data_IF_277717049850
#
_entry.id   IF_277717049850
#
_cell.length_a   1.000
_cell.length_b   1.000
_cell.length_c   1.000
_cell.angle_alpha   90.00
_cell.angle_beta   90.00
_cell.angle_gamma   90.00
#
_symmetry.space_group_name_H-M   'P 1'
#
loop_
_entity.id
_entity.type
_entity.pdbx_description
1 polymer ?
#
# COMPACT_ATOMS: atom_id res chain seq x y z
N UNK A 1 27.66 -27.70 -8.86
CA UNK A 1 27.84 -26.76 -10.86
C UNK A 1 26.27 -25.63 -10.75
N UNK A 2 24.91 -26.28 -10.67
CA UNK A 2 23.66 -25.80 -10.55
C UNK A 2 23.63 -24.99 -9.88
N UNK A 3 23.97 -25.60 -8.23
CA UNK A 3 23.54 -24.26 -7.21
C UNK A 3 24.17 -23.23 -7.05
N UNK A 4 25.79 -23.61 -7.52
CA UNK A 4 26.56 -22.33 -7.75
C UNK A 4 26.02 -21.23 -8.51
N UNK A 5 25.52 -21.56 -9.91
CA UNK A 5 24.92 -20.68 -10.75
C UNK A 5 23.63 -20.16 -10.47
N UNK A 6 23.16 -20.70 -9.61
CA UNK A 6 21.23 -20.34 -9.04
C UNK A 6 21.81 -19.16 -7.94
N UNK A 7 23.20 -19.29 -7.30
CA UNK A 7 23.92 -18.18 -6.35
C UNK A 7 23.58 -17.00 -6.60
N UNK A 8 24.80 -17.23 -7.52
CA UNK A 8 25.47 -16.02 -8.73
C UNK A 8 24.12 -15.20 -9.29
N UNK A 9 22.88 -15.98 -10.02
CA UNK A 9 22.19 -15.22 -10.39
C UNK A 9 21.58 -14.36 -9.19
N UNK A 10 21.50 -15.08 -8.00
CA UNK A 10 20.69 -14.47 -6.78
C UNK A 10 21.23 -12.77 -6.66
N UNK A 11 22.68 -12.94 -6.71
CA UNK A 11 23.95 -11.93 -6.46
C UNK A 11 23.62 -11.29 -7.36
N UNK A 12 23.55 -11.33 -8.46
CA UNK A 12 23.37 -10.46 -9.36
C UNK A 12 21.85 -9.48 -9.44
N UNK A 13 20.94 -10.67 -9.35
CA UNK A 13 19.73 -9.78 -9.05
C UNK A 13 19.33 -8.80 -7.87
N UNK A 14 20.79 -9.30 -6.54
CA UNK A 14 20.69 -8.40 -5.66
C UNK A 14 21.22 -6.96 -5.75
N UNK A 15 22.14 -6.83 -6.61
CA UNK A 15 23.46 -6.07 -6.78
C UNK A 15 21.98 -5.28 -7.46
N UNK A 16 21.18 -5.58 -8.87
CA UNK A 16 20.54 -4.96 -9.70
C UNK A 16 19.06 -4.11 -8.92
N UNK A 17 18.72 -4.90 -8.02
CA UNK A 17 17.46 -4.00 -7.03
C UNK A 17 18.23 -3.10 -6.63
N UNK A 18 19.19 -3.67 -5.52
CA UNK A 18 19.64 -2.52 -4.88
C UNK A 18 20.29 -1.33 -5.82
N UNK A 19 20.51 -1.43 -6.98
CA UNK A 19 21.19 0.35 -8.06
C UNK A 19 20.12 1.00 -8.34
N UNK A 20 18.66 0.06 -9.03
CA UNK A 20 17.18 0.24 -8.50
C UNK A 20 16.52 0.88 -7.76
N UNK A 21 16.70 0.22 -6.23
CA UNK A 21 16.23 0.75 -4.93
C UNK A 21 16.94 2.23 -4.84
N UNK A 22 18.47 2.45 -4.90
CA UNK A 22 19.33 3.45 -4.48
C UNK A 22 18.45 4.45 -5.63
N UNK A 23 18.70 4.21 -6.77
CA UNK A 23 18.26 5.16 -7.91
C UNK A 23 16.71 6.12 -7.82
N UNK A 24 15.95 5.50 -7.31
CA UNK A 24 13.97 5.64 -7.22
C UNK A 24 14.62 7.03 -5.97
N UNK A 25 15.52 6.24 -5.10
CA UNK A 25 15.38 7.38 -3.87
C UNK A 25 15.99 8.31 -4.15
N UNK A 26 17.23 8.15 -4.78
CA UNK A 26 18.14 9.04 -5.03
C UNK A 26 17.61 10.52 -5.98
N UNK A 27 16.98 10.32 -7.09
CA UNK A 27 16.49 11.10 -8.03
C UNK A 27 15.33 12.05 -7.49
N UNK A 28 14.64 11.33 -6.95
CA UNK A 28 13.48 12.57 -5.88
C UNK A 28 14.79 13.00 -4.78
N UNK A 29 15.24 12.57 -3.96
CA UNK A 29 15.86 13.24 -2.88
C UNK A 29 16.76 14.82 -3.73
N UNK A 30 17.68 14.11 -4.99
CA UNK A 30 18.07 15.18 -5.68
C UNK A 30 17.27 16.26 -6.56
N UNK A 31 16.22 15.77 -7.19
CA UNK A 31 14.97 16.90 -7.41
C UNK A 31 14.60 17.95 -6.47
N UNK A 32 14.74 17.32 -5.22
CA UNK A 32 13.89 18.42 -4.19
C UNK A 32 15.20 19.27 -3.10
N UNK A 33 16.45 18.52 -3.65
CA UNK A 33 17.83 19.26 -3.22
C UNK A 33 18.43 20.34 -3.73
N UNK A 34 18.10 20.67 -5.28
CA UNK A 34 18.41 21.01 -5.89
C UNK A 34 19.87 21.67 -6.42
N UNK A 35 21.11 20.07 -5.88
CA UNK A 35 22.29 19.80 -5.58
C UNK A 35 23.36 19.83 -4.61
N UNK A 36 22.38 20.49 -3.39
CA UNK A 36 23.16 20.52 -1.76
C UNK A 36 22.61 19.35 -1.68
N UNK A 37 23.34 17.95 -2.07
CA UNK A 37 23.57 16.45 -1.98
C UNK A 37 24.65 15.71 -0.49
N UNK A 38 24.14 15.78 0.56
CA UNK A 38 24.92 15.34 2.06
C UNK A 38 25.13 13.84 1.92
N UNK A 39 26.24 13.90 2.19
CA UNK A 39 27.11 12.46 2.39
C UNK A 39 25.92 12.08 3.42
N UNK A 40 24.92 12.46 4.42
CA UNK A 40 23.77 11.73 5.09
C UNK A 40 22.87 11.18 4.11
N UNK A 41 22.54 12.11 3.12
CA UNK A 41 21.54 11.55 2.32
C UNK A 41 21.94 10.50 1.21
N UNK A 42 23.28 9.98 0.95
CA UNK A 42 23.74 9.11 0.25
C UNK A 42 23.81 8.04 0.90
N UNK A 43 23.93 8.10 2.11
CA UNK A 43 23.93 6.61 3.34
C UNK A 43 22.18 6.71 3.71
N UNK A 44 21.46 7.50 2.92
CA UNK A 44 20.01 6.99 3.46
C UNK A 44 19.55 6.15 1.96
N UNK A 45 19.70 6.74 0.77
CA UNK A 45 19.37 6.41 -0.15
C UNK A 45 20.21 4.83 -0.63
N UNK A 46 21.26 4.60 0.17
CA UNK A 46 22.05 2.85 0.18
C UNK A 46 20.94 2.46 1.47
N UNK A 47 21.03 2.57 2.43
CA UNK A 47 19.99 1.99 3.60
C UNK A 47 18.75 1.57 2.79
N UNK A 48 18.18 2.38 2.02
CA UNK A 48 16.88 2.38 1.30
C UNK A 48 16.86 1.10 0.12
N UNK A 49 18.35 1.48 -0.86
CA UNK A 49 18.35 0.30 -2.06
C UNK A 49 19.13 -1.29 -1.13
N UNK A 50 19.54 -1.45 -0.24
CA UNK A 50 19.59 -2.26 0.70
C UNK A 50 18.39 -3.06 1.48
N UNK A 51 17.72 -2.29 2.09
CA UNK A 51 16.38 -2.96 2.12
C UNK A 51 15.16 -3.51 1.24
N UNK A 52 15.18 -2.57 0.02
CA UNK A 52 14.67 -2.53 -1.26
C UNK A 52 14.75 -3.94 -1.63
N UNK A 53 16.09 -3.88 -1.78
CA UNK A 53 16.93 -5.52 -2.86
C UNK A 53 16.18 -6.66 -1.65
N UNK A 54 16.52 -6.32 -0.61
CA UNK A 54 16.49 -7.90 0.44
C UNK A 54 14.97 -7.83 0.10
N UNK A 55 14.17 -7.16 0.32
CA UNK A 55 12.64 -7.45 0.15
C UNK A 55 11.90 -8.34 -1.24
N UNK A 56 13.06 -7.60 -2.11
CA UNK A 56 12.56 -7.96 -3.33
C UNK A 56 13.07 -9.76 -3.62
N UNK A 57 14.39 -9.89 -2.86
CA UNK A 57 14.99 -10.83 -2.58
C UNK A 57 13.80 -12.31 -2.08
N UNK A 58 13.21 -11.70 -0.75
CA UNK A 58 11.74 -12.31 -0.37
C UNK A 58 11.42 -13.34 -1.02
N UNK A 59 10.65 -12.25 -2.03
CA UNK A 59 9.63 -12.54 -3.32
C UNK A 59 10.17 -14.15 -4.22
N UNK A 60 11.17 -13.19 -4.62
CA UNK A 60 11.91 -14.08 -5.97
C UNK A 60 12.65 -15.43 -5.27
N UNK A 61 13.27 -15.59 -3.95
CA UNK A 61 13.57 -16.42 -3.73
C UNK A 61 12.59 -17.71 -2.91
N UNK A 62 11.10 -17.11 -2.91
CA UNK A 62 10.60 -18.33 -2.95
C UNK A 62 9.70 -18.60 -4.08
N UNK A 63 9.62 -17.41 -5.23
CA UNK A 63 9.52 -17.95 -6.31
C UNK A 63 10.35 -18.90 -7.25
N UNK A 64 11.72 -18.99 -6.99
CA UNK A 64 12.52 -19.50 -7.26
C UNK A 64 12.90 -21.28 -6.57
N UNK A 65 12.03 -21.37 -5.21
CA UNK A 65 11.96 -22.67 -4.83
C UNK A 65 10.82 -23.25 -5.28
N UNK A 66 9.44 -22.29 -5.47
CA UNK A 66 8.49 -23.24 -6.34
C UNK A 66 9.10 -23.59 -7.75
N UNK A 67 9.66 -23.23 -8.37
CA UNK A 67 9.66 -23.58 -9.81
C UNK A 67 11.18 -24.55 -9.56
N UNK A 68 11.96 -24.26 -8.87
CA UNK A 68 12.92 -25.59 -8.75
C UNK A 68 13.57 -25.63 -7.19
N UNK A 69 13.10 -27.22 -6.85
CA UNK A 69 13.47 -27.44 -5.56
C UNK A 69 14.82 -28.10 -4.62
N UNK A 70 16.10 -27.11 -5.84
CA UNK A 70 17.27 -27.64 -5.32
C UNK A 70 18.33 -25.85 -4.95
N UNK A 71 16.83 -24.68 -4.88
CA UNK A 71 17.89 -23.91 -4.06
C UNK A 71 18.49 -23.65 -2.35
N UNK A 72 19.71 -23.23 -2.65
CA UNK A 72 20.05 -22.59 -1.05
C UNK A 72 18.68 -22.75 -0.60
N UNK A 73 18.22 -22.94 0.82
CA UNK A 73 17.65 -22.17 1.88
C UNK A 73 18.14 -21.03 2.52
N UNK A 74 19.50 -20.67 2.27
CA UNK A 74 20.11 -19.13 3.10
C UNK A 74 19.26 -18.57 1.66
N UNK A 75 19.42 -18.50 0.48
CA UNK A 75 19.44 -17.52 -0.22
C UNK A 75 17.86 -16.92 -0.02
N UNK A 76 16.96 -17.58 0.44
CA UNK A 76 15.44 -16.67 0.86
C UNK A 76 15.53 -16.30 2.57
N UNK A 77 16.48 -17.06 3.62
CA UNK A 77 16.36 -16.87 5.25
C UNK A 77 17.02 -15.61 5.10
N UNK A 78 18.29 -15.19 4.87
CA UNK A 78 18.96 -14.28 5.10
C UNK A 78 18.05 -12.99 4.93
N UNK A 79 17.76 -12.83 3.48
CA UNK A 79 16.91 -11.50 3.31
C UNK A 79 15.48 -11.20 4.23
N UNK A 80 14.81 -12.66 4.59
CA UNK A 80 13.88 -12.50 5.60
C UNK A 80 13.89 -12.20 7.19
N UNK A 81 15.09 -12.60 7.83
CA UNK A 81 15.43 -12.37 8.66
C UNK A 81 16.04 -11.11 9.10
N UNK A 82 16.77 -10.27 7.75
CA UNK A 82 16.76 -8.90 7.84
C UNK A 82 15.36 -8.16 7.60
N UNK A 83 14.78 -8.55 7.17
CA UNK A 83 12.99 -7.60 6.58
C UNK A 83 12.88 -7.96 8.18
N UNK A 84 12.52 -9.11 8.85
CA UNK A 84 11.69 -9.08 10.09
C UNK A 84 12.24 -8.29 11.29
N UNK A 85 13.26 -8.09 11.21
CA UNK A 85 14.44 -7.33 12.15
C UNK A 85 14.20 -6.15 11.65
N UNK A 86 14.01 -5.16 10.75
CA UNK A 86 13.82 -3.97 10.60
C UNK A 86 12.45 -3.57 10.90
N UNK A 87 11.38 -4.19 10.03
CA UNK A 87 9.81 -4.07 10.69
C UNK A 87 9.90 -3.96 12.01
N UNK A 88 10.62 -4.95 12.95
CA UNK A 88 10.44 -4.83 14.17
C UNK A 88 10.91 -3.69 14.85
N UNK A 89 12.17 -3.56 14.30
CA UNK A 89 13.29 -2.37 14.60
C UNK A 89 12.55 -0.80 14.56
N UNK A 90 12.18 -0.72 13.01
CA UNK A 90 11.50 0.61 12.82
C UNK A 90 10.65 1.57 13.47
N UNK A 91 9.47 0.99 13.84
CA UNK A 91 8.54 1.54 14.63
C UNK A 91 9.13 2.31 16.24
N UNK A 92 10.01 1.63 16.96
CA UNK A 92 10.65 2.54 17.76
C UNK A 92 11.74 3.45 17.10
N UNK A 93 12.21 3.36 16.37
CA UNK A 93 12.94 4.67 15.53
C UNK A 93 11.49 5.98 15.36
N UNK A 94 10.52 5.44 14.66
CA UNK A 94 9.49 6.74 14.22
C UNK A 94 8.98 7.53 15.70
N UNK A 95 9.17 6.29 16.76
CA UNK A 95 8.13 7.00 17.99
C UNK A 95 9.20 8.07 18.41
N UNK A 96 10.78 7.22 18.40
CA UNK A 96 11.59 8.30 18.93
C UNK A 96 12.00 9.56 18.21
N UNK A 97 12.04 9.35 17.13
CA UNK A 97 11.59 10.46 16.60
C UNK A 97 10.41 11.64 16.52
N UNK A 98 9.46 10.78 16.54
CA UNK A 98 8.10 11.56 17.23
C UNK A 98 8.26 12.86 18.81
N UNK A 99 8.88 11.97 19.53
CA UNK A 99 9.35 12.39 20.75
C UNK A 99 10.57 13.31 20.77
N UNK A 100 11.46 13.53 19.71
CA UNK A 100 12.46 14.15 19.70
C UNK A 100 11.80 15.29 18.63
N UNK A 101 11.06 15.43 17.79
CA UNK A 101 10.57 16.77 16.75
C UNK A 101 9.74 17.48 17.69
N UNK A 102 10.31 18.80 16.83
CA UNK A 102 9.63 19.71 18.03
C UNK A 102 9.15 20.58 16.57
N UNK A 103 8.77 19.83 15.24
CA UNK A 103 8.35 20.64 13.91
C UNK A 103 6.43 19.78 14.51
N UNK A 104 5.99 21.11 13.69
CA UNK A 104 4.34 20.58 12.91
C UNK A 104 4.30 19.24 12.65
N UNK A 105 3.14 18.85 13.47
CA UNK A 105 3.03 17.27 12.94
C UNK A 105 2.30 17.07 11.50
N UNK A 106 2.96 18.21 10.35
CA UNK A 106 2.69 18.37 9.16
C UNK A 106 3.73 17.08 8.52
N UNK A 107 3.08 15.86 7.84
CA UNK A 107 3.42 15.12 7.85
C UNK A 107 3.46 13.63 8.11
N UNK A 108 2.99 13.38 9.04
CA UNK A 108 2.75 12.09 10.22
C UNK A 108 1.41 11.70 9.87
N UNK A 109 1.48 10.19 9.64
CA UNK A 109 0.19 9.47 9.09
C UNK A 109 -1.13 9.92 10.25
N UNK A 110 -1.99 9.82 10.26
CA UNK A 110 -3.62 9.97 11.18
C UNK A 110 -2.75 9.08 12.70
N UNK A 111 -2.66 7.90 12.21
CA UNK A 111 -1.72 7.27 13.54
C UNK A 111 -0.68 7.42 13.93
N UNK A 112 -0.26 8.19 13.58
CA UNK A 112 1.55 8.94 14.01
C UNK A 112 1.08 10.14 14.90
N UNK A 113 0.04 10.97 14.29
CA UNK A 113 -0.54 11.83 15.03
C UNK A 113 -1.37 11.77 16.11
N UNK A 114 -2.12 10.61 16.16
CA UNK A 114 -2.49 9.95 17.34
C UNK A 114 -1.80 9.81 18.10
N UNK A 115 -0.62 8.97 17.99
CA UNK A 115 -0.06 8.35 19.10
C UNK A 115 0.77 9.43 19.82
N UNK A 116 1.29 10.68 18.87
CA UNK A 116 2.05 11.87 19.21
C UNK A 116 1.32 12.48 20.24
N UNK A 117 0.10 13.01 19.92
CA UNK A 117 -0.56 13.81 20.69
C UNK A 117 -1.40 12.80 22.23
N UNK A 118 -1.85 12.15 21.95
CA UNK A 118 -2.22 11.31 22.76
C UNK A 118 -1.45 10.51 23.83
N UNK A 119 -0.11 9.94 23.43
CA UNK A 119 0.46 9.02 24.33
C UNK A 119 2.14 9.80 24.77
N UNK A 120 2.61 10.14 23.68
CA UNK A 120 4.30 10.90 23.54
C UNK A 120 4.31 11.79 24.10
N UNK A 121 3.55 12.96 23.45
CA UNK A 121 3.50 14.50 23.67
C UNK A 121 3.11 14.64 24.79
N UNK A 122 2.27 13.61 25.56
CA UNK A 122 1.57 13.98 26.81
C UNK A 122 2.18 15.39 27.81
N UNK A 123 3.65 14.69 28.01
CA UNK A 123 4.89 15.36 29.00
C UNK A 123 5.39 16.50 28.12
N UNK A 124 5.69 17.27 28.85
CA UNK A 124 6.63 18.52 28.65
C UNK A 124 8.53 17.97 28.45
N UNK A 125 8.66 17.49 29.47
CA UNK A 125 10.11 16.98 29.10
C UNK A 125 10.59 16.28 28.29
N UNK A 126 11.72 16.77 27.41
CA UNK A 126 12.05 15.60 26.64
C UNK A 126 12.68 14.44 27.27
N UNK A 127 13.20 14.01 28.31
CA UNK A 127 13.22 12.98 28.87
C UNK A 127 11.97 12.06 29.03
N UNK A 128 11.28 12.43 29.54
CA UNK A 128 10.03 11.47 29.49
C UNK A 128 9.11 11.02 28.77
N UNK A 129 9.12 11.99 27.37
CA UNK A 129 8.61 11.94 26.00
C UNK A 129 9.21 10.41 25.24
N UNK A 130 11.09 10.57 25.75
CA UNK A 130 11.62 9.38 24.83
C UNK A 130 11.52 8.26 25.74
N UNK A 131 11.37 8.19 26.92
CA UNK A 131 10.68 7.06 27.92
C UNK A 131 9.89 6.46 27.81
N UNK A 132 8.82 7.51 27.37
CA UNK A 132 7.14 7.15 27.10
C UNK A 132 7.25 6.46 25.22
N UNK A 133 8.49 6.81 25.00
CA UNK A 133 7.91 6.31 23.30
C UNK A 133 8.87 4.96 23.75
N UNK A 134 9.82 4.32 24.19
CA UNK A 134 10.31 3.39 24.31
C UNK A 134 9.47 2.54 24.92
N UNK A 135 8.69 2.85 26.41
CA UNK A 135 7.87 2.31 26.72
C UNK A 135 6.84 1.40 26.23
N UNK A 136 6.31 2.58 25.25
CA UNK A 136 5.17 2.38 24.37
C UNK A 136 5.42 1.41 23.17
N UNK A 137 6.76 1.61 22.93
CA UNK A 137 6.82 0.55 21.92
C UNK A 137 7.34 -0.60 22.49
N UNK A 138 8.05 -1.50 23.62
CA UNK A 138 7.81 -2.04 24.14
C UNK A 138 6.57 -2.85 24.50
N UNK A 139 5.34 -2.25 25.10
CA UNK A 139 4.23 -2.38 25.10
C UNK A 139 3.46 -2.66 24.56
N UNK A 140 3.45 -2.47 23.36
CA UNK A 140 2.90 -2.23 22.21
C UNK A 140 3.63 -4.05 21.28
N UNK A 141 4.74 -3.70 21.01
CA UNK A 141 5.20 -4.84 19.66
C UNK A 141 6.14 -5.95 20.81
N UNK A 142 6.24 -5.79 21.73
CA UNK A 142 6.56 -6.90 22.43
C UNK A 142 6.14 -7.55 23.51
N UNK A 143 5.13 -6.80 24.34
CA UNK A 143 4.26 -7.62 25.59
C UNK A 143 3.59 -8.16 24.68
N UNK A 144 2.66 -8.34 23.65
CA UNK A 144 1.29 -9.18 23.20
C UNK A 144 1.72 -10.10 22.74
N UNK A 145 3.25 -10.49 21.94
CA UNK A 145 3.69 -11.77 21.33
C UNK A 145 3.97 -12.51 22.60
N UNK A 146 4.99 -11.97 23.61
CA UNK A 146 5.59 -12.55 24.56
C UNK A 146 4.18 -13.20 25.74
N UNK A 147 3.19 -12.25 25.99
CA UNK A 147 1.69 -12.90 26.17
C UNK A 147 1.16 -13.97 25.28
N UNK A 148 1.11 -14.08 24.70
CA UNK A 148 0.28 -15.10 23.63
C UNK A 148 1.86 -16.08 23.98
N UNK A 149 2.65 -16.14 23.48
CA UNK A 149 3.45 -17.08 23.44
C UNK A 149 3.86 -18.26 24.99
N UNK A 150 3.01 -17.43 25.92
CA UNK A 150 2.78 -18.41 27.22
C UNK A 150 1.58 -19.15 27.45
N UNK A 151 0.76 -18.56 26.63
CA UNK A 151 -0.41 -19.24 25.72
C UNK A 151 -0.24 -20.72 25.41
N UNK A 152 0.76 -20.80 24.88
CA UNK A 152 1.06 -22.03 24.20
C UNK A 152 1.38 -21.75 22.30
N UNK A 153 0.94 -20.80 21.43
CA UNK A 153 1.88 -20.42 20.69
C UNK A 153 3.40 -20.05 20.49
N UNK A 154 3.53 -20.75 19.24
CA UNK A 154 4.83 -20.02 18.64
C UNK A 154 5.15 -18.91 18.85
N UNK A 155 6.01 -18.11 19.69
CA UNK A 155 6.94 -16.91 19.60
C UNK A 155 7.04 -16.61 18.29
N UNK A 156 7.68 -17.36 17.55
CA UNK A 156 8.24 -16.76 16.22
C UNK A 156 6.78 -16.51 15.04
N UNK A 157 5.73 -17.44 15.00
CA UNK A 157 4.13 -17.65 14.61
C UNK A 157 3.84 -15.76 15.10
N UNK A 158 3.67 -15.44 15.97
CA UNK A 158 3.26 -14.52 16.76
C UNK A 158 4.07 -12.75 16.62
N UNK A 159 5.41 -13.15 16.38
CA UNK A 159 6.49 -12.11 16.44
C UNK A 159 6.18 -11.61 14.33
N UNK A 160 5.92 -12.89 14.06
CA UNK A 160 5.81 -12.12 12.18
C UNK A 160 4.67 -11.75 12.44
N UNK A 161 3.28 -12.24 12.25
CA UNK A 161 2.29 -11.80 12.61
C UNK A 161 1.62 -10.51 12.86
N UNK A 162 2.60 -10.54 14.42
CA UNK A 162 1.91 -9.02 15.20
C UNK A 162 2.95 -8.07 14.67
N UNK A 163 4.35 -8.02 14.00
CA UNK A 163 4.78 -7.13 13.40
C UNK A 163 4.47 -6.48 11.62
N UNK A 164 3.86 -7.57 11.33
CA UNK A 164 3.45 -7.25 10.31
C UNK A 164 1.70 -6.20 10.63
N UNK A 165 1.12 -6.43 11.19
CA UNK A 165 -0.17 -5.76 11.66
C UNK A 165 0.09 -3.68 11.68
N UNK A 166 1.24 -3.63 12.22
CA UNK A 166 1.09 -2.18 12.16
C UNK A 166 1.50 -1.47 10.60
N UNK A 167 2.56 -2.08 9.95
CA UNK A 167 2.81 -1.53 8.84
C UNK A 167 1.72 -1.69 7.87
N UNK A 168 1.22 -3.25 7.63
CA UNK A 168 -0.32 -3.53 6.94
C UNK A 168 -1.39 -2.16 6.92
N UNK A 169 -1.97 -2.07 8.08
CA UNK A 169 -2.72 -1.41 8.78
C UNK A 169 -2.39 0.20 8.04
N UNK A 170 -1.46 0.71 8.30
CA UNK A 170 -0.71 1.87 7.18
C UNK A 170 -0.61 1.73 5.87
N UNK A 171 -0.34 0.58 4.77
CA UNK A 171 -0.62 0.54 3.96
C UNK A 171 -2.48 0.47 3.30
N UNK A 172 -2.82 -0.65 4.02
CA UNK A 172 -4.56 -0.73 3.43
C UNK A 172 -5.29 0.82 4.29
N UNK A 173 -4.57 1.64 4.77
CA UNK A 173 -5.33 3.20 5.15
C UNK A 173 -5.27 3.66 3.66
N UNK A 174 -3.65 3.88 3.57
CA UNK A 174 -3.36 4.43 1.78
C UNK A 174 -4.32 4.24 0.91
N UNK A 175 -4.11 2.95 0.92
CA UNK A 175 -4.09 1.71 -0.06
C UNK A 175 -6.13 1.32 -0.36
N UNK A 176 -6.39 2.30 0.39
CA UNK A 176 -8.18 2.66 0.37
C UNK A 176 -8.34 3.80 -0.04
N UNK A 177 -7.44 4.96 0.59
CA UNK A 177 -7.57 6.02 0.16
C UNK A 177 -7.70 6.70 -1.55
N UNK A 178 -6.50 6.01 -2.18
CA UNK A 178 -6.85 5.63 -3.32
C UNK A 178 -7.36 5.02 -4.09
N UNK A 179 -8.13 4.13 -3.71
CA UNK A 179 -8.50 2.85 -4.18
C UNK A 179 -9.91 3.28 -4.57
N UNK A 180 -10.32 4.73 -3.52
CA UNK A 180 -11.30 5.44 -3.81
C UNK A 180 -11.05 6.76 -4.54
N UNK A 181 -10.31 7.19 -4.74
CA UNK A 181 -9.69 7.92 -5.55
C UNK A 181 -9.50 7.86 -6.70
N UNK A 182 -9.34 6.36 -7.47
CA UNK A 182 -9.40 6.03 -8.70
C UNK A 182 -10.86 5.60 -9.15
N UNK A 183 -11.97 5.10 -7.99
CA UNK A 183 -13.62 4.37 -8.32
C UNK A 183 -13.71 5.99 -8.53
N UNK A 184 -13.90 6.96 -7.42
CA UNK A 184 -14.28 8.58 -7.65
C UNK A 184 -13.78 9.00 -9.22
N UNK A 185 -12.74 9.08 -9.38
CA UNK A 185 -11.93 9.53 -10.80
C UNK A 185 -13.19 8.63 -11.98
N UNK A 186 -13.00 7.60 -12.06
CA UNK A 186 -14.14 6.39 -12.89
C UNK A 186 -15.32 7.22 -13.24
N UNK A 187 -15.92 7.16 -11.63
CA UNK A 187 -17.13 7.63 -11.53
C UNK A 187 -17.55 8.85 -11.95
N UNK A 188 -16.48 10.03 -11.52
CA UNK A 188 -17.47 11.39 -12.41
C UNK A 188 -16.44 12.06 -13.69
N UNK A 189 -16.22 10.43 -14.52
CA UNK A 189 -16.29 10.59 -15.83
C UNK A 189 -17.59 10.02 -16.31
N UNK A 190 -18.21 9.41 -15.95
CA UNK A 190 -19.49 8.86 -16.26
C UNK A 190 -20.64 9.38 -16.67
N UNK A 191 -21.14 10.12 -17.50
CA UNK A 191 -22.23 11.31 -17.73
C UNK A 191 -23.21 10.74 -16.71
N UNK A 192 -24.08 11.50 -16.07
CA UNK A 192 -24.99 11.00 -15.51
C UNK A 192 -25.08 9.38 -14.79
N UNK A 193 -24.10 9.28 -14.13
CA UNK A 193 -24.68 7.72 -13.44
C UNK A 193 -26.04 7.65 -13.33
N UNK A 194 -26.80 7.96 -12.32
CA UNK A 194 -28.14 7.73 -12.05
C UNK A 194 -29.17 7.37 -13.39
N UNK A 195 -28.95 7.69 -14.44
CA UNK A 195 -29.30 7.56 -15.54
C UNK A 195 -28.17 6.71 -16.69
N UNK A 196 -26.89 6.61 -17.00
CA UNK A 196 -26.34 6.44 -17.57
C UNK A 196 -26.42 4.55 -17.63
N UNK A 197 -26.71 4.02 -16.18
CA UNK A 197 -26.50 2.67 -16.09
C UNK A 197 -28.15 2.00 -16.69
N UNK A 198 -28.82 2.79 -16.81
CA UNK A 198 -30.39 2.46 -17.26
C UNK A 198 -30.71 3.22 -18.80
N UNK A 199 -29.74 4.10 -19.33
CA UNK A 199 -29.82 4.12 -20.54
C UNK A 199 -29.71 3.39 -21.76
N UNK A 200 -29.29 1.80 -21.36
CA UNK A 200 -29.00 0.53 -22.29
C UNK A 200 -29.84 -0.25 -22.19
N UNK A 201 -30.90 0.12 -21.35
CA UNK A 201 -32.28 -0.38 -21.74
C UNK A 201 -33.28 0.31 -22.11
N UNK A 202 -33.23 1.47 -21.92
CA UNK A 202 -34.25 2.32 -22.69
C UNK A 202 -33.99 2.65 -23.92
N UNK A 203 -32.18 2.99 -24.72
CA UNK A 203 -32.02 3.27 -25.83
C UNK A 203 -30.96 2.56 -26.10
N UNK A 204 -30.90 1.18 -26.72
CA UNK A 204 -29.54 0.60 -26.66
C UNK A 204 -28.72 1.17 -27.66
N UNK A 205 -28.83 1.87 -28.46
CA UNK A 205 -28.07 2.24 -29.69
C UNK A 205 -27.25 4.13 -29.21
N UNK A 206 -27.95 4.08 -28.58
CA UNK A 206 -27.48 5.45 -27.47
C UNK A 206 -26.18 5.33 -26.15
N UNK A 207 -27.05 4.16 -25.39
CA UNK A 207 -26.02 3.37 -24.43
C UNK A 207 -24.88 2.94 -24.82
N UNK A 208 -24.66 1.94 -26.14
CA UNK A 208 -23.39 1.45 -26.96
C UNK A 208 -22.80 2.73 -27.47
N UNK A 209 -23.27 4.18 -27.96
CA UNK A 209 -22.13 5.52 -28.36
C UNK A 209 -21.90 5.89 -27.08
N UNK A 210 -22.31 5.61 -26.18
CA UNK A 210 -21.89 6.34 -24.70
C UNK A 210 -20.62 5.47 -24.09
N UNK A 211 -21.01 4.31 -24.26
CA UNK A 211 -19.75 3.43 -23.67
C UNK A 211 -18.71 3.37 -25.05
N UNK A 212 -19.05 3.71 -25.94
CA UNK A 212 -17.92 3.41 -27.16
C UNK A 212 -16.90 4.74 -26.69
N UNK A 213 -17.62 5.84 -26.11
CA UNK A 213 -16.89 7.13 -26.50
C UNK A 213 -16.15 7.03 -25.12
N UNK A 214 -15.89 6.33 -24.37
CA UNK A 214 -15.46 6.62 -23.08
C UNK A 214 -15.80 5.00 -22.67
N UNK A 215 -14.83 4.10 -22.88
CA UNK A 215 -15.65 2.43 -22.29
C UNK A 215 -14.65 2.26 -21.25
N UNK A 216 -13.20 3.09 -21.42
CA UNK A 216 -12.16 2.77 -19.81
C UNK A 216 -12.82 3.25 -18.66
N UNK A 217 -14.15 4.32 -18.28
CA UNK A 217 -14.23 4.84 -16.64
C UNK A 217 -15.25 3.45 -16.97
N UNK A 218 -16.17 2.94 -17.36
CA UNK A 218 -17.08 2.29 -17.30
C UNK A 218 -16.34 0.60 -16.73
N UNK A 219 -15.44 0.08 -17.48
CA UNK A 219 -14.86 -1.15 -17.29
C UNK A 219 -14.14 -0.90 -16.18
N UNK A 220 -13.32 0.22 -15.62
CA UNK A 220 -12.29 0.12 -14.44
C UNK A 220 -13.60 0.53 -13.26
N UNK A 221 -14.42 0.91 -13.11
CA UNK A 221 -15.19 1.30 -12.63
C UNK A 221 -15.82 -0.68 -12.03
N UNK A 222 -16.17 -0.78 -13.16
CA UNK A 222 -16.38 -2.38 -12.49
C UNK A 222 -15.73 -3.34 -12.28
N UNK A 223 -14.36 -3.08 -12.90
CA UNK A 223 -13.15 -3.89 -12.49
C UNK A 223 -12.77 -3.60 -10.93
N UNK A 224 -13.00 -1.95 -10.50
CA UNK A 224 -12.73 -2.04 -8.75
C UNK A 224 -13.65 -2.28 -8.29
N UNK A 225 -15.26 -2.30 -8.45
CA UNK A 225 -16.44 -3.11 -7.82
C UNK A 225 -15.88 -4.21 -7.62
N UNK A 226 -15.58 -5.06 -8.38
CA UNK A 226 -15.33 -6.28 -8.66
C UNK A 226 -14.35 -6.70 -7.87
N UNK A 227 -13.34 -5.92 -7.33
CA UNK A 227 -12.15 -6.09 -6.64
C UNK A 227 -12.46 -6.26 -5.23
N UNK A 228 -13.04 -4.80 -4.78
CA UNK A 228 -13.92 -4.86 -3.75
C UNK A 228 -15.11 -5.77 -3.36
N UNK A 229 -15.96 -6.34 -3.92
CA UNK A 229 -16.63 -8.00 -3.71
C UNK A 229 -15.62 -9.06 -3.55
N UNK A 230 -14.49 -8.72 -4.23
CA UNK A 230 -13.25 -10.36 -4.30
C UNK A 230 -12.87 -10.09 -2.63
N UNK A 231 -12.50 -8.90 -2.19
CA UNK A 231 -12.28 -8.75 -0.90
C UNK A 231 -12.48 -9.48 0.17
N UNK A 232 -14.53 -9.49 -0.24
CA UNK A 232 -15.19 -10.21 0.42
C UNK A 232 -15.25 -11.70 0.71
N UNK A 233 -15.29 -11.86 -0.08
CA UNK A 233 -15.12 -13.16 -0.73
C UNK A 233 -13.81 -14.13 -0.38
N UNK A 234 -12.21 -13.22 -0.32
CA UNK A 234 -11.01 -13.79 0.03
C UNK A 234 -11.20 -13.63 2.17
N UNK A 235 -12.07 -12.99 2.37
CA UNK A 235 -11.92 -12.50 3.72
C UNK A 235 -12.99 -14.14 4.36
N UNK A 236 -13.89 -14.22 3.50
CA UNK A 236 -14.72 -15.68 3.99
C UNK A 236 -13.57 -17.18 3.53
N UNK A 237 -13.24 -17.39 2.85
CA UNK A 237 -12.36 -18.15 1.92
C UNK A 237 -11.02 -18.19 3.26
N UNK A 238 -10.13 -17.19 3.62
CA UNK A 238 -9.03 -17.07 4.91
C UNK A 238 -9.81 -17.14 6.41
N UNK A 239 -10.88 -17.03 6.82
CA UNK A 239 -11.55 -17.60 7.52
C UNK A 239 -11.90 -18.65 7.96
N UNK A 240 -12.87 -19.55 6.59
CA UNK A 240 -12.89 -21.01 6.15
C UNK A 240 -11.52 -21.80 6.54
N UNK A 241 -10.63 -21.20 5.96
CA UNK A 241 -9.58 -22.12 5.34
C UNK A 241 -8.25 -22.28 6.95
N UNK A 242 -8.94 -21.39 8.18
CA UNK A 242 -8.31 -22.09 9.26
C UNK A 242 -9.24 -23.03 9.85
N UNK A 243 -10.50 -23.26 9.43
CA UNK A 243 -10.87 -24.21 10.43
C UNK A 243 -11.42 -25.38 9.27
N UNK A 244 -10.81 -25.55 8.14
CA UNK A 244 -10.90 -26.52 6.88
C UNK A 244 -9.36 -26.96 6.31
N UNK A 245 -8.60 -26.35 6.67
CA UNK A 245 -7.39 -26.35 6.04
C UNK A 245 -6.97 -26.62 5.13
N UNK A 246 -7.96 -25.93 4.27
CA UNK A 246 -8.11 -26.25 2.73
C UNK A 246 -8.41 -24.85 2.10
N UNK A 247 -7.94 -24.58 1.17
CA UNK A 247 -8.42 -23.11 0.64
C UNK A 247 -9.79 -23.75 0.10
N UNK A 248 -10.86 -23.14 -0.42
CA UNK A 248 -11.83 -23.66 -1.34
C UNK A 248 -11.82 -22.79 -2.64
N UNK A 249 -11.19 -22.34 -2.79
CA UNK A 249 -10.81 -21.75 -4.24
C UNK A 249 -9.24 -21.68 -4.55
N UNK A 250 -8.40 -22.15 -5.30
CA UNK A 250 -6.87 -22.05 -5.00
C UNK A 250 -6.63 -20.99 -6.53
N UNK A 251 -6.73 -20.06 -6.51
CA UNK A 251 -6.40 -19.11 -7.53
C UNK A 251 -5.28 -18.49 -7.87
N UNK A 252 -4.51 -18.51 -6.66
CA UNK A 252 -2.61 -18.21 -6.85
C UNK A 252 -1.88 -19.46 -7.55
N UNK A 253 -2.23 -19.00 -8.83
CA UNK A 253 -0.90 -19.84 -9.44
C UNK A 253 0.35 -19.40 -9.02
N UNK A 254 1.78 -19.71 -9.51
CA UNK A 254 2.96 -19.38 -9.05
C UNK A 254 3.29 -17.84 -10.09
N UNK A 255 2.40 -18.21 -11.38
CA UNK A 255 2.25 -16.36 -12.33
C UNK A 255 1.95 -15.72 -11.17
N UNK A 256 0.54 -15.53 -10.57
CA UNK A 256 -0.22 -14.17 -9.82
C UNK A 256 0.96 -13.47 -9.13
N UNK A 257 1.63 -14.21 -8.57
CA UNK A 257 2.82 -13.89 -7.61
C UNK A 257 3.39 -12.77 -8.08
N UNK A 258 4.41 -12.74 -9.25
CA UNK A 258 5.08 -11.87 -10.04
C UNK A 258 4.30 -10.91 -10.65
N UNK A 259 2.63 -10.87 -10.72
CA UNK A 259 1.81 -9.63 -10.68
C UNK A 259 1.26 -9.22 -9.79
N UNK A 260 1.31 -10.01 -9.01
CA UNK A 260 0.79 -9.07 -7.38
C UNK A 260 2.48 -8.58 -6.67
N UNK A 261 3.59 -8.63 -7.12
CA UNK A 261 4.93 -7.93 -6.76
C UNK A 261 4.83 -6.86 -8.11
N UNK A 262 5.06 -7.27 -9.02
CA UNK A 262 4.58 -5.71 -10.26
C UNK A 262 3.62 -4.54 -9.39
N UNK A 263 2.51 -5.01 -9.70
CA UNK A 263 1.46 -4.62 -9.35
C UNK A 263 1.81 -3.87 -7.41
N UNK A 264 2.18 -4.38 -6.67
CA UNK A 264 2.47 -4.05 -5.03
C UNK A 264 3.32 -2.94 -5.12
N UNK A 265 5.03 -3.48 -6.27
CA UNK A 265 5.96 -2.29 -6.45
C UNK A 265 5.40 -1.17 -6.89
N UNK A 266 4.64 -0.77 -8.01
CA UNK A 266 3.87 0.18 -8.94
C UNK A 266 3.33 0.78 -8.14
N UNK A 267 2.60 -0.06 -7.28
CA UNK A 267 1.40 0.69 -6.81
C UNK A 267 1.96 1.08 -5.68
N UNK A 268 2.95 0.99 -4.95
CA UNK A 268 3.65 1.36 -3.89
C UNK A 268 4.43 3.05 -4.10
N UNK A 269 4.97 2.59 -5.49
CA UNK A 269 6.34 4.02 -6.05
C UNK A 269 4.89 4.90 -6.75
N UNK A 270 4.13 4.63 -7.32
CA UNK A 270 3.41 5.39 -7.71
C UNK A 270 2.60 6.41 -7.02
N UNK A 271 1.82 5.71 -5.88
CA UNK A 271 1.03 5.96 -4.57
C UNK A 271 1.70 6.53 -3.54
N UNK A 272 2.58 6.29 -3.19
CA UNK A 272 2.96 6.84 -1.84
C UNK A 272 4.13 7.61 -1.87
N UNK A 273 5.17 6.92 -2.92
CA UNK A 273 6.21 7.64 -2.77
C UNK A 273 6.04 9.09 -3.79
N UNK A 274 5.30 8.93 -5.06
CA UNK A 274 5.46 9.96 -6.10
C UNK A 274 4.82 11.30 -5.86
N UNK A 275 3.94 11.34 -4.53
CA UNK A 275 2.95 12.18 -3.62
C UNK A 275 3.43 12.89 -2.67
N UNK A 276 4.24 12.70 -1.74
CA UNK A 276 5.16 13.77 -0.96
C UNK A 276 6.32 13.49 -0.41
N UNK A 277 6.85 15.25 -1.46
CA UNK A 277 8.21 15.41 -1.33
C UNK A 277 8.42 15.38 0.57
N UNK A 278 9.06 13.99 0.22
CA UNK A 278 9.74 14.20 1.98
C UNK A 278 11.14 13.93 2.16
N UNK A 279 12.41 14.88 2.33
CA UNK A 279 13.55 14.72 1.91
C UNK A 279 13.87 14.36 3.21
N UNK A 280 13.15 14.08 4.56
CA UNK A 280 13.34 14.07 5.88
C UNK A 280 13.95 12.63 5.72
N UNK A 281 14.95 12.34 6.41
CA UNK A 281 15.96 10.95 6.22
C UNK A 281 14.65 9.82 7.07
N UNK A 282 14.17 10.22 7.88
CA UNK A 282 12.41 9.37 8.85
C UNK A 282 11.53 8.86 7.86
N UNK A 283 11.85 9.72 6.40
CA UNK A 283 10.45 9.44 5.39
C UNK A 283 10.63 8.09 4.14
N UNK A 284 11.76 8.05 4.20
CA UNK A 284 13.37 7.84 3.53
C UNK A 284 13.08 5.86 4.40
N UNK A 285 13.28 6.14 5.41
CA UNK A 285 13.35 4.89 6.61
C UNK A 285 11.90 4.14 6.67
N UNK A 286 10.93 5.10 7.12
CA UNK A 286 9.54 5.05 6.90
C UNK A 286 9.05 3.85 5.25
N UNK A 287 9.45 4.83 4.30
CA UNK A 287 9.48 3.81 3.05
C UNK A 287 10.22 2.26 2.64
N UNK A 288 11.32 2.57 3.27
CA UNK A 288 11.68 0.87 3.59
C UNK A 288 11.49 -0.05 4.23
N UNK A 289 10.61 0.70 5.60
CA UNK A 289 10.03 -0.14 6.48
C UNK A 289 9.09 -0.45 6.20
N UNK A 290 7.73 0.42 4.64
CA UNK A 290 6.67 -0.63 4.25
C UNK A 290 6.70 -1.27 3.05
N UNK A 291 8.51 -1.36 2.49
CA UNK A 291 9.28 -2.37 1.42
C UNK A 291 9.11 -3.59 2.09
N UNK A 292 9.59 -3.81 3.37
CA UNK A 292 10.16 -4.85 4.20
C UNK A 292 8.95 -5.53 4.13
N UNK A 293 8.16 -4.93 5.07
CA UNK A 293 6.54 -5.26 5.00
C UNK A 293 6.01 -5.97 3.95
N UNK A 294 6.26 -5.91 2.91
CA UNK A 294 5.14 -6.00 1.57
C UNK A 294 5.93 -7.33 1.30
N UNK A 295 7.42 -7.71 1.12
CA UNK A 295 8.36 -8.52 1.41
C UNK A 295 8.04 -9.48 2.23
N UNK A 296 7.89 -9.41 3.35
CA UNK A 296 7.36 -10.44 4.25
C UNK A 296 5.73 -10.69 4.46
N UNK A 297 4.94 -9.76 3.92
CA UNK A 297 3.31 -10.25 3.46
C UNK A 297 2.98 -11.06 2.79
N UNK A 298 4.26 -11.15 1.15
CA UNK A 298 4.21 -12.00 0.24
C UNK A 298 4.44 -13.34 0.94
N UNK A 299 5.78 -13.44 1.77
CA UNK A 299 5.93 -14.85 1.96
C UNK A 299 5.13 -15.65 2.86
N UNK A 300 4.26 -14.95 3.70
CA UNK A 300 3.51 -14.89 4.71
C UNK A 300 2.06 -16.03 4.30
N UNK A 301 1.80 -14.96 2.81
CA UNK A 301 0.34 -15.80 2.19
C UNK A 301 0.97 -16.57 1.66
N UNK A 302 2.14 -16.52 0.52
CA UNK A 302 2.97 -18.16 0.28
C UNK A 302 2.64 -19.10 1.06
N UNK A 303 3.48 -19.14 2.62
CA UNK A 303 3.20 -20.14 3.41
C UNK A 303 2.13 -20.86 3.70
N UNK A 304 1.00 -19.94 3.39
CA UNK A 304 -0.83 -19.87 3.81
C UNK A 304 -0.68 -21.27 2.32
N UNK A 305 -0.64 -20.69 1.69
CA UNK A 305 -0.98 -21.76 0.29
C UNK A 305 -0.35 -22.99 0.09
N UNK A 306 1.46 -23.20 0.32
CA UNK A 306 2.26 -24.30 0.11
C UNK A 306 3.22 -24.34 1.23
N UNK A 307 2.67 -24.63 2.57
CA UNK A 307 3.70 -25.08 3.69
C UNK A 307 4.96 -25.83 3.31
N UNK A 308 4.61 -26.93 2.48
CA UNK A 308 5.32 -27.93 2.23
C UNK A 308 6.94 -27.75 1.57
N UNK A 309 6.59 -26.57 0.36
CA UNK A 309 7.67 -26.25 -0.34
C UNK A 309 8.46 -26.06 0.45
N UNK A 310 8.68 -24.92 1.45
CA UNK A 310 9.03 -24.09 2.48
C UNK A 310 9.49 -24.54 3.50
N UNK A 311 9.67 -25.75 3.92
CA UNK A 311 10.12 -25.99 4.83
C UNK A 311 11.82 -26.85 5.28
N UNK A 312 11.96 -27.09 4.30
CA UNK A 312 13.50 -26.31 3.85
C UNK A 312 14.06 -25.53 3.96
N UNK A 313 13.70 -24.43 4.09
CA UNK A 313 14.13 -22.74 4.17
C UNK A 313 13.88 -22.78 5.77
N UNK A 314 12.35 -23.10 6.18
CA UNK A 314 12.45 -22.61 7.79
C UNK A 314 13.36 -23.36 8.49
N UNK A 315 13.53 -24.82 8.38
CA UNK A 315 14.37 -25.72 10.04
C UNK A 315 15.72 -25.45 9.69
N UNK A 316 16.36 -24.33 8.59
CA UNK A 316 18.01 -23.79 9.15
C UNK A 316 17.96 -23.36 10.50
N UNK A 317 16.67 -22.81 11.34
CA UNK A 317 17.22 -22.39 12.46
C UNK A 317 16.11 -22.70 13.24
N UNK A 318 16.13 -23.08 14.67
CA UNK A 318 15.59 -24.37 15.73
C UNK A 318 14.04 -22.62 16.00
N UNK A 319 14.77 -21.55 15.77
CA UNK A 319 13.25 -20.75 16.44
C UNK A 319 12.50 -20.83 14.89
N UNK A 320 12.84 -20.88 13.70
CA UNK A 320 12.04 -20.83 12.94
C UNK A 320 11.55 -22.11 12.13
N UNK A 321 11.70 -23.12 12.58
CA UNK A 321 11.50 -24.28 12.20
C UNK A 321 9.91 -24.58 12.71
N UNK A 322 9.58 -23.63 13.94
CA UNK A 322 7.77 -24.15 14.46
C UNK A 322 7.24 -23.13 13.26
N UNK A 323 7.78 -22.47 12.38
CA UNK A 323 7.02 -21.62 11.39
C UNK A 323 5.68 -22.78 10.37
N UNK A 324 6.60 -23.96 9.88
CA UNK A 324 5.78 -24.86 9.04
C UNK A 324 4.52 -25.28 9.71
N UNK A 325 5.00 -26.26 10.94
CA UNK A 325 4.16 -27.19 11.59
C UNK A 325 3.03 -26.19 12.50
N UNK A 326 3.18 -24.45 11.97
CA UNK A 326 2.01 -23.82 12.73
C UNK A 326 1.06 -22.82 11.38
N UNK A 327 1.88 -23.72 10.41
CA UNK A 327 1.48 -22.68 9.17
C UNK A 327 -0.20 -21.81 9.24
N UNK A 328 -1.47 -22.70 9.85
CA UNK A 328 -2.53 -22.20 9.53
C UNK A 328 -2.72 -20.83 10.78
N UNK A 329 -1.44 -20.58 11.66
CA UNK A 329 -1.99 -19.80 12.65
C UNK A 329 -1.55 -18.12 11.55
N UNK A 330 -1.31 -18.42 11.04
CA UNK A 330 -1.04 -17.16 10.11
C UNK A 330 -2.21 -16.60 9.11
N UNK A 331 -3.34 -17.98 8.86
CA UNK A 331 -4.57 -17.55 7.93
C UNK A 331 -5.41 -16.11 9.13
N UNK A 332 -5.02 -16.56 10.67
CA UNK A 332 -5.51 -15.32 11.26
C UNK A 332 -4.86 -13.19 11.17
N UNK A 333 -2.90 -13.18 10.88
CA UNK A 333 -2.65 -12.84 10.24
C UNK A 333 -3.10 -11.86 8.76
N UNK A 334 -3.43 -12.78 8.03
CA UNK A 334 -4.13 -12.80 6.30
C UNK A 334 -5.73 -12.00 6.84
N UNK A 335 -6.38 -12.98 7.88
CA UNK A 335 -7.40 -12.21 8.30
C UNK A 335 -7.61 -10.71 8.83
N UNK A 336 -6.98 -10.06 9.89
CA UNK A 336 -6.93 -9.28 10.22
C UNK A 336 -6.55 -8.19 8.98
N UNK A 337 -5.52 -8.39 8.47
CA UNK A 337 -5.36 -7.33 6.94
C UNK A 337 -6.74 -6.81 6.33
N UNK A 338 -7.11 -8.47 6.02
CA UNK A 338 -8.13 -8.39 4.96
C UNK A 338 -9.77 -7.47 5.68
N UNK A 339 -9.87 -7.73 6.95
CA UNK A 339 -11.21 -6.79 7.58
C UNK A 339 -10.42 -5.41 7.99
N UNK A 340 -9.27 -4.83 7.88
CA UNK A 340 -8.77 -3.95 7.86
C UNK A 340 -9.09 -3.05 6.50
N UNK A 341 -8.65 -3.96 5.72
CA UNK A 341 -8.71 -3.50 4.14
C UNK A 341 -10.58 -3.21 3.95
N UNK A 342 -11.68 -4.25 4.47
CA UNK A 342 -12.46 -3.76 3.93
C UNK A 342 -13.14 -2.49 4.99
N UNK A 343 -12.90 -2.65 6.32
CA UNK A 343 -13.40 -1.62 7.05
C UNK A 343 -13.07 -0.48 6.33
N UNK A 344 -11.33 0.26 6.37
CA UNK A 344 -11.57 1.31 5.79
C UNK A 344 -11.87 1.45 4.44
N UNK A 345 -12.18 0.82 3.50
CA UNK A 345 -12.58 0.85 2.17
C UNK A 345 -14.12 1.16 2.42
N UNK A 346 -14.79 0.12 3.03
CA UNK A 346 -16.12 0.83 3.30
C UNK A 346 -16.47 1.95 4.14
N UNK A 347 -15.74 1.70 4.98
CA UNK A 347 -15.27 3.73 5.57
C UNK A 347 -15.47 4.63 4.75
N UNK A 348 -14.53 4.57 3.87
CA UNK A 348 -14.54 5.88 2.75
C UNK A 348 -15.16 6.14 1.71
N UNK A 349 -15.80 4.60 1.04
CA UNK A 349 -17.26 4.65 0.37
C UNK A 349 -18.48 4.85 0.59
N UNK A 350 -18.82 4.55 2.09
CA UNK A 350 -20.15 4.74 2.43
C UNK A 350 -20.25 6.30 3.01
N UNK A 351 -18.99 6.66 3.72
CA UNK A 351 -18.93 8.28 4.39
C UNK A 351 -18.97 8.93 3.24
N UNK A 352 -20.22 9.37 2.69
CA UNK A 352 -20.10 10.48 1.42
C UNK A 352 -20.33 11.96 1.72
N UNK A 353 -19.80 11.81 3.26
CA UNK A 353 -19.63 13.47 3.63
C UNK A 353 -18.43 13.77 4.61
N UNK A 354 -16.99 12.82 3.92
CA UNK A 354 -15.76 13.08 4.47
C UNK A 354 -15.32 13.99 4.01
N UNK A 355 -14.25 14.74 4.94
CA UNK A 355 -13.47 15.88 4.09
C UNK A 355 -12.44 15.36 2.92
N UNK A 356 -12.15 13.95 2.73
CA UNK A 356 -11.74 13.46 1.99
C UNK A 356 -12.07 13.72 0.67
N UNK A 357 -13.39 13.35 0.33
CA UNK A 357 -14.34 12.74 -0.62
C UNK A 357 -14.27 14.38 -0.94
N UNK A 358 -14.61 15.97 -0.70
CA UNK A 358 -14.75 16.66 -0.50
C UNK A 358 -13.30 17.27 -1.59
N UNK A 359 -12.08 16.93 -0.65
CA UNK A 359 -10.86 17.73 -1.37
C UNK A 359 -10.68 16.84 -2.88
N UNK A 360 -11.13 15.91 -2.72
CA UNK A 360 -10.85 15.00 -4.36
C UNK A 360 -11.60 15.55 -4.90
N UNK A 361 -13.26 16.17 -5.33
CA UNK A 361 -13.86 17.09 -5.49
C UNK A 361 -13.87 18.08 -6.09
N UNK A 362 -13.19 18.94 -4.90
CA UNK A 362 -12.23 20.22 -5.37
C UNK A 362 -10.96 19.99 -6.61
N UNK A 363 -10.47 19.13 -6.14
CA UNK A 363 -8.93 18.85 -6.50
C UNK A 363 -9.38 18.20 -7.89
N UNK A 364 -10.33 17.42 -8.34
CA UNK A 364 -10.78 17.04 -9.81
C UNK A 364 -11.11 18.17 -10.77
N UNK A 365 -12.60 19.24 -10.09
CA UNK A 365 -12.71 20.31 -10.23
C UNK A 365 -11.80 21.20 -11.04
N UNK A 366 -10.52 21.66 -10.20
CA UNK A 366 -9.54 22.68 -10.69
C UNK A 366 -8.99 21.59 -11.62
N UNK A 367 -8.42 20.31 -11.36
CA UNK A 367 -7.86 19.70 -12.70
C UNK A 367 -8.52 19.87 -14.25
N UNK A 368 -9.65 19.35 -14.25
CA UNK A 368 -10.53 19.49 -15.37
C UNK A 368 -11.05 20.58 -15.89
N UNK A 369 -10.79 22.04 -15.46
CA UNK A 369 -10.51 22.97 -16.15
C UNK A 369 -9.17 23.31 -16.39
N UNK A 370 -8.43 23.21 -16.06
CA UNK A 370 -6.79 22.98 -16.66
C UNK A 370 -6.80 22.39 -17.70
N UNK A 371 -7.37 20.93 -17.72
CA UNK A 371 -7.55 19.69 -18.58
C UNK A 371 -8.40 19.93 -19.85
N UNK A 372 -9.50 21.03 -19.80
CA UNK A 372 -10.19 21.41 -20.76
C UNK A 372 -11.32 19.94 -20.82
N UNK A 373 -11.62 19.47 -19.28
CA UNK A 373 -12.86 18.63 -19.78
C UNK A 373 -14.20 18.98 -19.30
N UNK A 374 -15.02 18.63 -20.13
CA UNK A 374 -16.08 18.92 -19.34
C UNK A 374 -17.15 18.38 -18.95
N UNK A 375 -16.89 16.86 -18.87
CA UNK A 375 -18.06 15.55 -18.54
C UNK A 375 -18.10 16.07 -17.08
N UNK A 376 -16.85 15.85 -16.25
CA UNK A 376 -16.85 15.73 -14.74
C UNK A 376 -17.36 16.99 -14.18
N UNK A 377 -17.21 18.29 -14.73
CA UNK A 377 -17.80 19.85 -14.38
C UNK A 377 -19.10 19.69 -14.38
N UNK A 378 -19.73 18.77 -15.43
CA UNK A 378 -21.42 19.28 -15.50
C UNK A 378 -22.09 18.33 -14.52
N UNK A 379 -21.62 17.15 -13.97
CA UNK A 379 -21.83 16.00 -13.53
C UNK A 379 -21.58 16.66 -12.33
N UNK A 380 -20.96 17.84 -11.37
CA UNK A 380 -20.36 18.21 -10.39
C UNK A 380 -21.52 19.44 -10.06
N UNK A 381 -21.79 20.23 -11.33
CA UNK A 381 -23.16 21.19 -11.07
C UNK A 381 -24.37 20.76 -10.31
N UNK A 382 -24.64 19.24 -10.68
CA UNK A 382 -26.06 18.37 -10.25
C UNK A 382 -25.99 18.16 -9.13
N UNK A 383 -24.73 18.44 -8.12
CA UNK A 383 -24.45 18.14 -6.79
C UNK A 383 -24.76 18.75 -5.75
N UNK A 384 -25.54 17.96 -4.71
CA UNK A 384 -26.10 19.13 -3.12
C UNK A 384 -25.67 19.78 -2.63
N UNK A 385 -24.32 19.69 -2.70
CA UNK A 385 -23.25 20.24 -2.00
C UNK A 385 -23.22 21.82 -3.01
N UNK A 386 -23.32 22.98 -2.20
CA UNK A 386 -23.15 24.09 -2.82
C UNK A 386 -22.03 24.68 -2.88
N UNK A 387 -21.25 24.22 -2.28
CA UNK A 387 -19.55 24.83 -2.45
C UNK A 387 -19.17 24.15 -3.58
N UNK A 388 -19.76 22.47 -3.97
CA UNK A 388 -18.58 21.86 -5.17
C UNK A 388 -19.42 22.75 -6.38
N UNK A 389 -20.88 22.79 -6.13
CA UNK A 389 -21.46 23.31 -7.14
C UNK A 389 -20.90 24.47 -7.96
N UNK A 390 -20.94 25.55 -6.77
CA UNK A 390 -20.64 26.65 -7.24
C UNK A 390 -19.11 26.75 -7.95
N UNK A 391 -18.29 26.06 -7.49
CA UNK A 391 -16.78 25.85 -8.02
C UNK A 391 -17.00 25.32 -9.09
N UNK A 392 -17.50 24.57 -9.83
CA UNK A 392 -17.69 23.96 -10.75
C UNK A 392 -18.46 24.76 -11.90
N UNK A 393 -19.24 25.21 -11.31
CA UNK A 393 -20.05 26.36 -12.56
C UNK A 393 -18.81 27.41 -12.54
N UNK A 394 -18.34 27.79 -12.19
CA UNK A 394 -17.27 29.20 -12.48
C UNK A 394 -16.23 28.29 -13.23
N UNK A 395 -15.58 27.39 -12.63
CA UNK A 395 -14.56 26.69 -13.34
C UNK A 395 -14.95 26.44 -14.97
N UNK A 396 -16.38 25.89 -15.01
CA UNK A 396 -17.13 25.94 -16.21
C UNK A 396 -17.08 27.29 -16.87
N UNK A 397 -17.26 28.50 -16.58
CA UNK A 397 -17.34 29.69 -17.25
C UNK A 397 -16.30 29.90 -17.59
N UNK A 398 -14.97 29.83 -16.52
CA UNK A 398 -13.58 29.99 -17.01
C UNK A 398 -13.16 29.48 -18.37
N UNK A 399 -13.68 27.97 -18.25
CA UNK A 399 -13.21 26.77 -19.56
C UNK A 399 -13.76 27.51 -20.54
N UNK A 400 -14.80 27.62 -20.85
CA UNK A 400 -15.66 28.47 -22.31
C UNK A 400 -14.83 29.55 -22.40
N UNK A 401 -14.75 31.38 -21.31
CA UNK A 401 -14.37 31.65 -21.45
C UNK A 401 -13.01 31.65 -22.47
N UNK A 402 -12.19 30.25 -21.57
CA UNK A 402 -10.77 30.70 -22.88
C UNK A 402 -10.65 29.61 -24.04
N UNK A 403 -11.59 29.16 -24.51
CA UNK A 403 -12.25 28.63 -25.46
C UNK A 403 -11.56 29.65 -26.92
N UNK A 404 -10.30 29.94 -28.07
CA UNK A 404 -10.34 30.10 -28.70
C UNK A 404 -11.72 30.90 -29.77
N UNK A 405 -12.17 31.71 -29.90
CA UNK A 405 -12.97 32.05 -30.77
C UNK A 405 -12.90 31.42 -31.79
N UNK A 406 -13.94 30.59 -32.62
CA UNK A 406 -13.43 30.03 -33.59
C UNK A 406 -14.00 31.12 -34.90
N UNK A 407 -12.59 31.67 -35.32
CA UNK A 407 -12.98 32.79 -36.42
C UNK A 407 -14.54 32.65 -37.53
N UNK A 408 -14.61 30.83 -37.68
CA UNK A 408 -15.75 30.59 -38.83
C UNK A 408 -17.27 30.54 -38.00
N UNK A 409 -17.31 31.07 -36.90
CA UNK A 409 -18.82 31.14 -35.89
C UNK A 409 -19.36 32.60 -35.72
N UNK A 410 -19.85 33.28 -36.78
CA UNK A 410 -20.49 34.46 -36.37
C UNK A 410 -21.56 34.55 -35.40
N UNK A 411 -21.66 35.34 -34.86
CA UNK A 411 -22.58 35.21 -33.43
C UNK A 411 -23.67 36.04 -33.61
N UNK A 412 -23.78 37.22 -34.94
CA UNK A 412 -24.41 38.03 -35.64
C UNK A 412 -25.57 37.33 -36.15
#
# INVERSE_FOLDING_TARGET
MVILVIEIIFLILFIIFFVIGFYIIYKQVALVKKGEFRNRDRFQCVNYGIIFSLAVMVVIGVAFIFAVETVNSLILFIPFVFCLLYISFYPLLDFLFIALSNESDEGLTPFHKFISIKIINRFKKTSLKILTAIGFYVFVFFLPPFLLSIIGVPFIVIWVTWALFYPLMILTFYGSKGYIAGISNAYYHIPNIKRSIFINFEDPKRGIKQFLSDPGSYIILGLMLFVFIWAWISLFQTIAFFFTGRLAISIMSTYFVFVTLVFGIMGYFTRFWGRKIKYRGIDIYFAAYLMASIGINVLVNFLIVNPEKLESVFDVWGITSQIVPNFLNFAFAAAIEEIVLIIFTSYFLLARNNGFIKNIQNSKITECGQTFDPIPLFNFIKKKNQQIRHHAEETLLLMFERLPFKSEIDIN
#
